data_IF_676664139153
#
_entry.id   IF_676664139153
#
_cell.length_a   1.000
_cell.length_b   1.000
_cell.length_c   1.000
_cell.angle_alpha   90.00
_cell.angle_beta   90.00
_cell.angle_gamma   90.00
#
_symmetry.space_group_name_H-M   'P 1'
#
loop_
_entity.id
_entity.type
_entity.pdbx_description
1 polymer ?
#
# COMPACT_ATOMS: atom_id res chain seq x y z
N UNK A 1 51.09 15.40 26.98
CA UNK A 1 50.15 14.72 27.08
C UNK A 1 48.96 14.92 27.11
N UNK A 2 47.91 15.04 26.69
CA UNK A 2 46.48 15.42 27.04
C UNK A 2 45.56 14.82 27.53
N UNK A 3 44.36 15.43 27.22
CA UNK A 3 43.01 15.19 27.47
C UNK A 3 42.04 15.18 28.65
N UNK A 4 41.34 15.48 29.28
CA UNK A 4 40.08 16.17 28.16
C UNK A 4 38.79 16.79 29.10
N UNK A 5 38.31 17.87 28.50
CA UNK A 5 37.13 18.15 29.47
C UNK A 5 35.85 17.29 29.02
N UNK A 6 34.43 16.85 29.36
CA UNK A 6 33.89 17.66 30.19
C UNK A 6 33.31 17.38 31.32
N UNK A 7 32.65 17.68 31.75
CA UNK A 7 31.50 17.60 33.15
C UNK A 7 30.06 16.70 32.86
N UNK A 8 29.59 15.66 33.90
CA UNK A 8 27.77 15.52 34.43
C UNK A 8 26.99 15.41 33.30
N UNK A 9 26.25 14.27 33.47
CA UNK A 9 24.86 14.36 33.16
C UNK A 9 24.29 13.05 34.01
N UNK A 10 24.04 13.53 35.84
CA UNK A 10 22.72 13.05 36.27
C UNK A 10 21.60 12.66 35.53
N UNK A 11 21.01 11.89 35.45
CA UNK A 11 19.45 11.16 35.12
C UNK A 11 19.35 9.81 35.14
N UNK A 12 19.11 9.74 36.91
CA UNK A 12 18.94 7.89 37.23
C UNK A 12 17.40 8.38 37.74
N UNK A 13 16.39 8.33 36.72
CA UNK A 13 14.86 8.25 37.27
C UNK A 13 13.97 9.11 36.18
N UNK A 14 13.59 8.24 35.25
CA UNK A 14 12.94 8.57 34.31
C UNK A 14 11.99 6.93 33.38
N UNK A 15 11.05 6.70 33.96
CA UNK A 15 10.22 5.71 33.30
C UNK A 15 9.37 6.09 32.49
N UNK A 16 10.36 5.96 30.75
CA UNK A 16 9.47 5.96 30.04
C UNK A 16 10.29 5.09 29.14
N UNK A 17 9.47 4.24 28.15
CA UNK A 17 9.79 3.50 27.28
C UNK A 17 10.52 3.88 26.42
N UNK A 18 11.74 4.14 25.97
CA UNK A 18 12.59 4.11 25.12
C UNK A 18 11.91 3.77 23.98
N UNK A 19 11.40 4.05 22.91
CA UNK A 19 11.32 3.92 21.55
C UNK A 19 12.80 3.35 20.76
N UNK A 20 13.15 2.28 21.46
CA UNK A 20 14.06 1.62 20.81
C UNK A 20 13.75 1.32 19.41
N UNK A 21 14.70 1.45 18.06
CA UNK A 21 14.55 1.47 16.70
C UNK A 21 14.62 -0.36 16.60
N UNK A 22 13.84 -0.90 17.26
CA UNK A 22 13.51 -2.15 16.49
C UNK A 22 12.42 -2.07 15.96
N UNK A 23 12.48 -1.89 14.14
CA UNK A 23 11.55 -2.16 13.63
C UNK A 23 11.13 -3.41 13.00
N UNK A 24 9.87 -3.84 13.44
CA UNK A 24 9.55 -5.27 13.42
C UNK A 24 9.07 -5.37 11.33
N UNK A 25 10.07 -5.47 11.17
CA UNK A 25 9.56 -6.01 9.87
C UNK A 25 8.36 -7.22 9.62
N UNK A 26 7.31 -6.15 9.89
CA UNK A 26 6.10 -6.92 9.96
C UNK A 26 5.73 -7.70 9.25
N UNK A 27 6.45 -9.27 10.00
CA UNK A 27 6.66 -10.46 9.66
C UNK A 27 5.39 -10.93 9.22
N UNK A 28 5.04 -10.90 7.66
CA UNK A 28 3.51 -11.44 6.87
C UNK A 28 3.48 -12.50 7.37
N UNK A 29 2.39 -12.64 8.16
CA UNK A 29 1.81 -13.53 8.82
C UNK A 29 1.11 -14.75 7.55
N UNK A 30 2.13 -16.09 7.62
CA UNK A 30 1.36 -16.81 6.14
C UNK A 30 0.26 -16.83 6.02
N UNK A 31 -0.71 -16.43 6.79
CA UNK A 31 -2.34 -16.98 6.38
C UNK A 31 -2.95 -15.79 5.78
N UNK A 32 -2.16 -15.16 5.24
CA UNK A 32 -2.75 -14.21 4.49
C UNK A 32 -2.54 -14.57 3.09
N UNK A 33 -1.54 -15.04 2.86
CA UNK A 33 -1.12 -15.16 1.31
C UNK A 33 -2.01 -15.53 0.37
N UNK A 34 -3.01 -16.36 0.25
CA UNK A 34 -3.98 -16.71 -1.04
C UNK A 34 -4.79 -15.66 -1.29
N UNK A 35 -5.24 -14.82 0.10
CA UNK A 35 -6.34 -13.98 -0.15
C UNK A 35 -5.61 -12.38 -0.80
N UNK A 36 -4.29 -12.33 -0.15
CA UNK A 36 -3.61 -10.96 -0.29
C UNK A 36 -3.24 -11.04 -2.05
N UNK A 37 -2.41 -12.54 -2.41
CA UNK A 37 -2.19 -12.95 -4.04
C UNK A 37 -3.26 -12.41 -4.87
N UNK A 38 -4.67 -13.25 -4.22
CA UNK A 38 -5.64 -13.08 -5.59
C UNK A 38 -6.49 -11.31 -5.35
N UNK A 39 -6.07 -10.62 -4.21
CA UNK A 39 -6.32 -9.13 -4.33
C UNK A 39 -5.28 -8.61 -5.09
N UNK A 40 -4.05 -8.64 -4.85
CA UNK A 40 -2.82 -8.05 -5.60
C UNK A 40 -2.76 -8.60 -7.47
N UNK A 41 -3.57 -9.71 -7.57
CA UNK A 41 -3.38 -10.01 -9.21
C UNK A 41 -4.63 -9.60 -9.76
N UNK A 42 -6.08 -9.35 -8.85
CA UNK A 42 -7.19 -9.39 -9.81
C UNK A 42 -7.41 -7.58 -9.88
N UNK A 43 -7.10 -7.12 -8.32
CA UNK A 43 -8.32 -6.20 -8.08
C UNK A 43 -7.26 -4.76 -7.25
N UNK A 44 -6.23 -5.01 -6.99
CA UNK A 44 -5.04 -3.92 -6.56
C UNK A 44 -4.66 -3.12 -8.02
N UNK A 45 -3.95 -3.49 -9.05
CA UNK A 45 -3.67 -2.95 -9.73
C UNK A 45 -4.55 -1.82 -10.52
N UNK A 46 -5.88 -2.09 -10.30
CA UNK A 46 -6.93 -1.51 -11.03
C UNK A 46 -7.11 -0.54 -10.27
N UNK A 47 -7.34 -0.83 -8.88
CA UNK A 47 -7.74 0.34 -7.72
C UNK A 47 -6.44 1.40 -7.67
N UNK A 48 -5.48 0.81 -7.53
CA UNK A 48 -4.14 2.17 -7.87
C UNK A 48 -4.18 2.89 -8.72
N UNK A 49 -4.91 2.25 -10.59
CA UNK A 49 -5.10 3.13 -11.23
C UNK A 49 -6.22 4.55 -10.91
N UNK A 50 -7.15 3.88 -10.68
CA UNK A 50 -8.28 4.54 -10.19
C UNK A 50 -7.99 5.57 -9.06
N UNK A 51 -7.35 5.12 -8.14
CA UNK A 51 -7.06 6.24 -7.25
C UNK A 51 -6.00 7.47 -7.31
N UNK A 52 -5.42 6.78 -8.29
CA UNK A 52 -4.37 8.32 -8.98
C UNK A 52 -4.91 8.99 -9.75
N UNK A 53 -6.36 8.64 -10.56
CA UNK A 53 -7.29 9.31 -11.53
C UNK A 53 -8.02 10.68 -10.32
N UNK A 54 -8.51 10.13 -9.13
CA UNK A 54 -9.34 10.51 -8.24
C UNK A 54 -8.31 11.59 -7.50
N UNK A 55 -7.26 11.44 -7.17
CA UNK A 55 -6.54 11.97 -6.56
C UNK A 55 -5.92 13.55 -7.59
N UNK A 56 -5.97 13.00 -8.48
CA UNK A 56 -4.98 14.24 -9.69
C UNK A 56 -6.82 15.18 -10.15
N UNK A 57 -7.65 14.93 -9.89
CA UNK A 57 -9.09 15.39 -10.73
C UNK A 57 -9.85 15.91 -9.28
N UNK A 58 -9.51 15.53 -7.73
CA UNK A 58 -10.44 15.78 -6.56
C UNK A 58 -11.75 15.97 -6.97
N UNK A 59 -12.03 15.23 -7.51
CA UNK A 59 -13.72 15.38 -8.03
C UNK A 59 -14.80 15.60 -6.40
N UNK A 60 -15.70 15.92 -6.18
CA UNK A 60 -16.59 16.46 -5.48
C UNK A 60 -17.19 14.74 -3.99
N UNK A 61 -17.02 13.63 -4.83
CA UNK A 61 -17.67 12.55 -4.68
C UNK A 61 -16.24 11.47 -5.45
N UNK A 62 -15.34 11.11 -4.39
CA UNK A 62 -13.99 10.70 -5.20
C UNK A 62 -14.36 9.34 -4.98
N UNK A 63 -15.33 8.33 -4.22
CA UNK A 63 -15.52 7.06 -4.08
C UNK A 63 -16.38 6.39 -5.47
N UNK A 64 -17.54 7.72 -5.81
CA UNK A 64 -18.32 7.62 -6.72
C UNK A 64 -17.71 7.84 -8.01
N UNK A 65 -16.58 8.19 -8.20
CA UNK A 65 -16.20 8.19 -9.58
C UNK A 65 -14.71 7.14 -9.41
N UNK A 66 -14.69 6.75 -8.42
CA UNK A 66 -13.65 5.43 -8.07
C UNK A 66 -14.36 4.32 -8.45
N UNK A 67 -15.57 4.00 -8.08
CA UNK A 67 -16.64 2.90 -8.39
C UNK A 67 -16.80 3.08 -9.76
N UNK A 68 -17.25 4.15 -10.69
CA UNK A 68 -17.73 4.39 -11.71
C UNK A 68 -16.33 3.74 -12.91
N UNK A 69 -15.57 4.34 -12.78
CA UNK A 69 -13.70 3.89 -13.05
C UNK A 69 -13.52 2.40 -12.78
N UNK A 70 -13.96 1.66 -11.73
CA UNK A 70 -13.65 0.49 -12.04
C UNK A 70 -14.52 -0.51 -12.40
N UNK A 71 -16.22 -0.36 -12.32
CA UNK A 71 -16.59 -0.44 -13.37
C UNK A 71 -16.81 -0.33 -14.71
N UNK A 72 -16.03 0.29 -15.26
CA UNK A 72 -15.77 0.97 -16.89
C UNK A 72 -14.81 -0.35 -17.02
N UNK A 73 -13.78 -0.44 -15.90
CA UNK A 73 -12.25 -1.22 -16.31
C UNK A 73 -12.95 -2.62 -15.78
N UNK A 74 -13.77 -2.97 -15.57
CA UNK A 74 -14.31 -4.35 -15.45
C UNK A 74 -14.46 -4.73 -16.67
N UNK A 75 -15.88 -4.12 -17.42
CA UNK A 75 -16.00 -4.40 -18.82
C UNK A 75 -14.87 -3.97 -19.92
N UNK A 76 -14.09 -3.27 -19.64
CA UNK A 76 -12.59 -3.38 -20.52
C UNK A 76 -11.86 -5.02 -20.80
N UNK A 77 -11.72 -5.09 -19.45
CA UNK A 77 -10.68 -6.51 -19.00
C UNK A 77 -11.88 -7.43 -19.05
N UNK A 78 -12.63 -7.49 -19.07
CA UNK A 78 -13.85 -8.51 -19.58
C UNK A 78 -14.12 -8.77 -20.90
N UNK A 79 -14.32 -7.14 -21.68
CA UNK A 79 -14.45 -7.82 -22.75
C UNK A 79 -13.50 -7.55 -23.56
N UNK A 80 -12.18 -7.07 -23.03
CA UNK A 80 -10.71 -7.54 -23.98
C UNK A 80 -10.38 -8.94 -23.91
N UNK A 81 -10.57 -9.60 -22.53
CA UNK A 81 -10.48 -10.97 -22.67
C UNK A 81 -11.15 -11.88 -23.94
N UNK A 82 -12.66 -12.11 -23.81
CA UNK A 82 -13.14 -12.21 -24.85
C UNK A 82 -13.00 -12.31 -26.45
N UNK A 83 -12.10 -10.91 -26.44
CA UNK A 83 -11.45 -10.29 -28.06
C UNK A 83 -10.20 -11.27 -28.05
N UNK A 84 -9.23 -11.69 -27.60
CA UNK A 84 -8.38 -12.43 -27.44
C UNK A 84 -8.23 -13.60 -27.74
N UNK A 85 -9.24 -14.33 -27.79
CA UNK A 85 -9.89 -15.83 -27.91
C UNK A 85 -10.30 -16.10 -28.87
N UNK A 86 -10.84 -15.50 -29.69
CA UNK A 86 -11.62 -15.41 -31.00
C UNK A 86 -10.19 -15.59 -32.03
N UNK A 87 -9.65 -16.36 -32.08
CA UNK A 87 -8.51 -16.75 -33.58
C UNK A 87 -7.70 -18.08 -32.96
N UNK A 88 -8.54 -19.14 -33.47
CA UNK A 88 -7.50 -20.13 -34.24
C UNK A 88 -8.15 -20.46 -35.59
N UNK A 89 -7.29 -20.37 -36.38
CA UNK A 89 -7.13 -21.21 -37.94
C UNK A 89 -8.45 -20.75 -38.64
#
# INVERSE_FOLDING_TARGET
MGNGATPSSNTGAGNTPRAESDTPTAQVRPGGAPARAYMNEKIVPYLLEGMKSVVKEQPSDPLRVLGEFLIQKSNEVEGGAVSAKKSPE
#
